data_IF_004598832017
#
_entry.id   IF_004598832017
#
_cell.length_a   1.000
_cell.length_b   1.000
_cell.length_c   1.000
_cell.angle_alpha   90.00
_cell.angle_beta   90.00
_cell.angle_gamma   90.00
#
_symmetry.space_group_name_H-M   'P 1'
#
loop_
_entity.id
_entity.type
_entity.pdbx_description
1 polymer ?
#
# COMPACT_ATOMS: atom_id res chain seq x y z
N UNK A 1 26.53 2.87 -14.90
CA UNK A 1 25.51 2.19 -14.20
C UNK A 1 24.44 2.80 -14.94
N UNK A 2 23.15 1.79 -15.39
CA UNK A 2 22.45 2.47 -16.26
C UNK A 2 21.44 3.93 -15.06
N UNK A 3 20.65 4.44 -15.95
CA UNK A 3 19.75 5.03 -14.82
C UNK A 3 18.39 4.65 -13.81
N UNK A 4 18.35 3.33 -15.05
CA UNK A 4 17.23 2.25 -13.92
C UNK A 4 17.86 2.10 -12.35
N UNK A 5 19.13 0.93 -12.42
CA UNK A 5 20.07 0.84 -11.64
C UNK A 5 20.17 1.67 -10.39
N UNK A 6 20.29 2.80 -10.90
CA UNK A 6 20.60 4.02 -9.79
C UNK A 6 19.35 3.77 -8.98
N UNK A 7 18.15 4.48 -9.28
CA UNK A 7 16.25 4.54 -9.10
C UNK A 7 16.35 3.05 -8.28
N UNK A 8 16.41 1.81 -9.24
CA UNK A 8 15.57 0.78 -8.91
C UNK A 8 16.15 0.09 -7.21
N UNK A 9 17.62 0.42 -6.83
CA UNK A 9 18.57 -0.37 -6.23
C UNK A 9 18.84 0.19 -4.70
N UNK A 10 18.00 1.54 -4.54
CA UNK A 10 18.03 1.98 -3.13
C UNK A 10 16.54 1.27 -2.75
N UNK A 11 15.24 1.06 -3.47
CA UNK A 11 14.25 0.38 -3.34
C UNK A 11 14.14 -0.91 -2.70
N UNK A 12 14.78 -1.50 -3.38
CA UNK A 12 15.57 -3.22 -3.19
C UNK A 12 16.37 -3.26 -1.90
N UNK A 13 17.49 -2.48 -2.04
CA UNK A 13 18.04 -2.31 -0.42
C UNK A 13 17.19 -2.05 0.60
N UNK A 14 16.39 -1.64 0.87
CA UNK A 14 15.41 -0.63 1.49
C UNK A 14 14.55 -2.48 2.18
N UNK A 15 13.69 -3.33 0.89
CA UNK A 15 13.60 -4.28 0.92
C UNK A 15 13.94 -5.54 1.23
N UNK A 16 15.38 -5.99 1.17
CA UNK A 16 16.32 -6.60 1.59
C UNK A 16 16.83 -6.46 2.69
N UNK A 17 17.01 -4.91 3.38
CA UNK A 17 17.53 -4.61 4.56
C UNK A 17 16.10 -4.99 5.69
N UNK A 18 15.18 -5.95 5.45
CA UNK A 18 13.92 -5.94 6.00
C UNK A 18 13.01 -5.02 7.03
N UNK A 19 13.41 -3.60 6.62
CA UNK A 19 12.72 -2.61 7.33
C UNK A 19 11.19 -2.35 6.84
N UNK A 20 10.69 -2.67 5.86
CA UNK A 20 9.34 -2.53 5.02
C UNK A 20 8.90 -4.02 5.56
N UNK A 21 9.17 -5.01 6.35
CA UNK A 21 8.42 -6.03 6.76
C UNK A 21 7.89 -5.74 7.87
N UNK A 22 8.20 -4.49 8.65
CA UNK A 22 7.82 -4.23 10.17
C UNK A 22 5.62 -3.95 10.36
N UNK A 23 5.39 -4.08 10.75
CA UNK A 23 3.64 -3.91 11.08
C UNK A 23 3.99 -2.07 10.94
N UNK A 24 5.33 -1.83 12.60
CA UNK A 24 5.60 -0.17 12.70
C UNK A 24 5.99 0.95 11.46
N UNK A 25 6.58 0.50 10.72
CA UNK A 25 7.24 0.69 9.44
C UNK A 25 5.98 1.23 8.18
N UNK A 26 5.37 0.16 7.89
CA UNK A 26 4.17 0.25 7.23
C UNK A 26 2.89 1.25 7.69
N UNK A 27 2.84 1.14 9.04
CA UNK A 27 1.73 1.90 9.54
C UNK A 27 2.59 3.99 9.65
N UNK A 28 3.42 3.42 9.38
CA UNK A 28 4.37 5.16 9.42
C UNK A 28 4.10 5.37 8.08
N UNK A 29 4.45 4.96 6.92
CA UNK A 29 4.00 5.06 5.49
C UNK A 29 2.63 5.50 5.43
N UNK A 30 1.39 4.44 5.96
CA UNK A 30 0.22 5.12 6.03
C UNK A 30 -0.25 6.21 6.57
N UNK A 31 0.25 6.43 7.58
CA UNK A 31 0.17 7.90 8.26
C UNK A 31 0.76 9.24 7.68
N UNK A 32 2.08 8.95 7.18
CA UNK A 32 2.74 9.73 5.92
C UNK A 32 1.67 10.08 4.47
N UNK A 33 0.99 9.17 4.31
CA UNK A 33 0.04 9.19 3.13
C UNK A 33 -1.06 10.01 3.26
N UNK A 34 -1.53 9.71 4.83
CA UNK A 34 -2.83 10.50 5.11
C UNK A 34 -2.57 11.61 5.38
N UNK A 35 -1.07 12.46 6.21
CA UNK A 35 -0.58 13.57 6.56
C UNK A 35 -0.74 14.20 5.09
N UNK A 36 0.00 13.77 3.94
CA UNK A 36 0.16 14.53 2.38
C UNK A 36 -1.11 14.29 2.26
N UNK A 37 -2.05 14.08 2.11
CA UNK A 37 -3.37 13.77 1.48
C UNK A 37 -3.88 15.76 2.37
N UNK A 38 -4.12 15.16 3.86
CA UNK A 38 -4.39 17.03 4.46
C UNK A 38 -3.70 17.97 4.21
N UNK A 39 -2.51 17.95 3.78
CA UNK A 39 -1.22 18.81 3.46
C UNK A 39 -1.75 19.58 2.30
N UNK A 40 -2.09 18.71 1.35
CA UNK A 40 -2.11 18.71 -0.08
C UNK A 40 -3.08 18.64 -0.88
N UNK A 41 -4.44 18.58 -0.27
CA UNK A 41 -5.57 18.49 -0.59
C UNK A 41 -5.99 19.12 -1.99
N UNK A 42 -5.75 20.54 -1.77
CA UNK A 42 -5.70 21.56 -3.22
C UNK A 42 -5.01 21.56 -4.21
N UNK A 43 -3.68 20.90 -4.17
CA UNK A 43 -3.32 21.07 -4.75
C UNK A 43 -3.11 19.54 -5.66
N UNK A 44 -3.81 18.35 -5.07
CA UNK A 44 -4.07 17.48 -5.60
C UNK A 44 -5.58 17.71 -6.85
N UNK A 45 -6.52 18.72 -5.95
CA UNK A 45 -7.51 19.04 -6.68
C UNK A 45 -7.19 19.65 -7.90
N UNK A 46 -6.49 20.62 -8.28
CA UNK A 46 -6.38 21.18 -8.81
C UNK A 46 -5.29 20.48 -9.98
N UNK A 47 -4.67 19.72 -9.99
CA UNK A 47 -3.81 18.86 -10.75
C UNK A 47 -4.70 17.90 -11.41
N UNK A 48 -5.74 17.11 -11.29
CA UNK A 48 -6.90 16.65 -11.76
C UNK A 48 -8.12 17.30 -12.29
N UNK A 49 -8.16 18.58 -11.88
CA UNK A 49 -8.79 19.75 -12.68
C UNK A 49 -8.15 19.85 -13.95
N UNK A 50 -6.66 20.40 -13.77
CA UNK A 50 -5.45 20.53 -14.97
C UNK A 50 -5.61 19.33 -15.85
N UNK A 51 -5.42 18.13 -15.28
CA UNK A 51 -5.05 17.56 -16.78
C UNK A 51 -5.84 16.66 -17.06
N UNK A 52 -7.57 16.26 -16.50
CA UNK A 52 -8.36 16.12 -16.54
C UNK A 52 -9.70 16.44 -17.06
N UNK A 53 -9.89 17.91 -16.59
CA UNK A 53 -10.88 18.50 -16.95
C UNK A 53 -11.93 18.35 -15.54
N UNK A 54 -11.44 17.15 -14.28
CA UNK A 54 -12.16 17.14 -13.51
C UNK A 54 -13.13 17.76 -12.48
N UNK A 55 -14.63 17.81 -12.44
CA UNK A 55 -15.32 18.49 -11.70
C UNK A 55 -14.56 18.62 -10.15
N UNK A 56 -14.06 19.48 -9.44
CA UNK A 56 -13.83 19.51 -8.36
C UNK A 56 -14.07 18.32 -7.04
N UNK A 57 -15.96 18.17 -7.05
CA UNK A 57 -16.49 16.94 -6.54
C UNK A 57 -16.07 15.56 -6.95
N UNK A 58 -15.80 15.11 -8.43
CA UNK A 58 -15.72 13.77 -8.46
C UNK A 58 -13.93 14.24 -8.51
N UNK A 59 -13.30 14.81 -8.47
CA UNK A 59 -11.51 14.84 -8.02
C UNK A 59 -11.45 14.73 -6.20
N UNK A 60 -12.25 15.01 -5.40
CA UNK A 60 -12.66 14.94 -4.41
C UNK A 60 -13.20 13.44 -3.77
N UNK A 61 -14.10 13.18 -4.71
CA UNK A 61 -14.24 11.52 -4.54
C UNK A 61 -12.91 10.32 -4.38
N UNK A 62 -11.96 11.02 -4.96
CA UNK A 62 -10.70 9.87 -5.68
C UNK A 62 -9.90 10.01 -4.02
N UNK A 63 -10.06 11.53 -3.37
CA UNK A 63 -8.98 11.83 -2.38
C UNK A 63 -10.12 10.67 -1.29
N UNK A 64 -11.39 11.01 -1.19
CA UNK A 64 -12.16 10.24 -0.24
C UNK A 64 -11.94 8.92 -0.35
N UNK A 65 -11.85 7.90 -1.44
CA UNK A 65 -11.28 6.82 -1.83
C UNK A 65 -10.05 6.52 -1.09
N UNK A 66 -8.80 6.99 -1.39
CA UNK A 66 -7.75 6.75 -0.90
C UNK A 66 -7.96 6.59 0.44
N UNK A 67 -8.51 8.07 1.31
CA UNK A 67 -8.96 7.94 2.94
C UNK A 67 -9.20 6.69 3.65
N UNK A 68 -10.05 5.93 2.68
CA UNK A 68 -10.91 4.92 3.33
C UNK A 68 -10.05 4.17 3.24
N UNK A 69 -9.50 3.68 2.03
CA UNK A 69 -8.36 2.96 1.67
C UNK A 69 -7.42 2.84 2.96
N UNK A 70 -6.56 3.96 2.94
CA UNK A 70 -5.89 3.92 4.42
C UNK A 70 -6.46 3.54 5.76
N UNK A 71 -7.79 4.19 5.83
CA UNK A 71 -8.02 3.49 7.11
C UNK A 71 -8.91 1.83 7.40
N UNK A 72 -9.11 1.46 6.13
CA UNK A 72 -9.23 0.15 6.00
C UNK A 72 -7.91 -0.67 6.21
N UNK A 73 -6.54 -0.46 5.57
CA UNK A 73 -5.28 -1.01 5.86
C UNK A 73 -5.22 -1.06 7.02
N UNK A 74 -5.06 0.49 8.00
CA UNK A 74 -4.76 0.29 8.93
C UNK A 74 -5.74 -0.49 10.06
N UNK A 75 -6.63 -0.56 9.87
CA UNK A 75 -7.48 -1.50 10.46
C UNK A 75 -7.08 -3.14 10.90
N UNK A 76 -6.69 -3.71 9.62
CA UNK A 76 -6.39 -5.03 9.18
C UNK A 76 -5.37 -5.43 9.43
N UNK A 77 -4.28 -4.49 9.13
CA UNK A 77 -2.55 -4.75 9.07
C UNK A 77 -2.64 -5.95 9.63
N UNK A 78 -2.11 -5.42 10.96
CA UNK A 78 -2.28 -6.42 12.05
C UNK A 78 -2.77 -8.10 12.12
N UNK A 79 -4.14 -7.77 11.43
CA UNK A 79 -4.50 -9.14 11.41
C UNK A 79 -4.28 -9.75 10.05
N UNK A 80 -4.05 -9.13 9.22
CA UNK A 80 -3.53 -9.53 7.72
C UNK A 80 -1.91 -10.36 7.92
N UNK A 81 -0.93 -9.48 8.76
CA UNK A 81 0.05 -9.87 9.03
C UNK A 81 0.69 -11.08 9.97
N UNK A 82 -0.80 -11.57 10.15
CA UNK A 82 -0.51 -12.96 11.38
C UNK A 82 -0.73 -14.23 10.61
N UNK A 83 0.05 -15.22 11.04
CA UNK A 83 0.00 -16.43 10.49
C UNK A 83 -1.16 -16.59 11.08
N UNK A 84 -1.79 -17.94 9.91
CA UNK A 84 -3.42 -18.22 9.94
C UNK A 84 -2.90 -19.95 10.20
N UNK A 85 -3.51 -20.73 11.64
CA UNK A 85 -3.54 -22.18 11.41
C UNK A 85 -4.65 -22.81 10.53
N UNK A 86 -3.95 -23.51 10.32
CA UNK A 86 -5.03 -24.78 9.37
C UNK A 86 -5.02 -25.85 9.86
N UNK A 87 -6.69 -26.55 8.96
CA UNK A 87 -6.93 -27.73 9.39
C UNK A 87 -5.56 -28.51 9.08
N UNK A 88 -5.38 -29.56 10.12
CA UNK A 88 -4.45 -30.75 9.98
C UNK A 88 -5.48 -31.77 9.32
N UNK A 89 -5.57 -33.15 8.94
CA UNK A 89 -6.07 -34.44 8.71
C UNK A 89 -5.65 -35.15 10.13
N UNK A 90 -6.42 -35.92 10.73
CA UNK A 90 -6.46 -36.89 12.26
C UNK A 90 -5.36 -37.84 11.63
N UNK A 91 -5.24 -38.18 10.37
CA UNK A 91 -3.78 -39.11 10.27
C UNK A 91 -2.18 -38.63 10.14
N UNK A 92 -2.52 -37.13 10.17
CA UNK A 92 -1.04 -36.32 10.79
C UNK A 92 -1.20 -35.72 12.08
N UNK A 93 -2.23 -35.87 13.05
CA UNK A 93 -1.78 -35.63 14.17
C UNK A 93 -0.49 -36.32 15.41
N UNK A 94 0.12 -35.22 16.04
CA UNK A 94 -0.17 -34.09 16.46
C UNK A 94 0.23 -32.70 15.89
N UNK A 95 0.58 -33.18 13.91
CA UNK A 95 1.47 -31.85 13.45
C UNK A 95 0.21 -31.18 13.65
N UNK A 96 1.05 -29.76 13.01
CA UNK A 96 0.38 -28.26 12.95
C UNK A 96 0.80 -27.68 11.68
N UNK A 97 -0.21 -27.51 10.98
CA UNK A 97 0.15 -26.01 9.64
C UNK A 97 -0.32 -25.00 10.00
N UNK A 98 0.54 -23.93 9.11
CA UNK A 98 0.10 -22.57 9.39
C UNK A 98 0.41 -22.23 7.89
N UNK A 99 -0.30 -20.73 7.63
CA UNK A 99 -0.12 -20.18 6.63
C UNK A 99 0.35 -18.98 6.74
N UNK A 100 1.61 -18.94 6.90
CA UNK A 100 2.01 -17.64 6.61
C UNK A 100 1.98 -16.42 5.43
N UNK A 101 1.57 -15.46 5.54
CA UNK A 101 1.68 -14.07 4.94
C UNK A 101 3.03 -13.82 4.55
N UNK A 102 3.99 -13.58 3.02
CA UNK A 102 5.06 -13.38 2.96
C UNK A 102 4.97 -11.86 2.21
N UNK A 103 5.75 -10.59 2.53
CA UNK A 103 5.13 -9.67 1.42
C UNK A 103 6.15 -9.82 0.24
N UNK A 104 5.37 -9.49 -1.32
CA UNK A 104 5.92 -9.54 -2.41
C UNK A 104 7.36 -8.96 -2.58
N UNK A 105 7.57 -7.93 -1.93
CA UNK A 105 8.73 -7.36 -1.70
C UNK A 105 8.65 -6.05 -2.89
N UNK A 106 9.67 -6.02 -3.56
CA UNK A 106 9.66 -5.53 -4.53
C UNK A 106 8.56 -5.13 -5.91
N UNK A 107 7.95 -4.28 -6.01
CA UNK A 107 6.59 -4.27 -7.23
C UNK A 107 6.58 -3.27 -8.41
N UNK A 108 6.05 -3.50 -9.60
CA UNK A 108 5.79 -2.40 -10.17
C UNK A 108 4.24 -2.66 -10.11
N UNK A 109 3.51 -1.38 -9.99
CA UNK A 109 1.86 -0.70 -10.04
C UNK A 109 2.02 0.19 -11.24
N UNK A 110 1.37 -0.38 -12.29
CA UNK A 110 0.74 0.60 -13.57
C UNK A 110 -0.57 0.74 -13.42
N UNK A 111 -1.21 1.97 -12.59
CA UNK A 111 -2.05 2.54 -12.71
C UNK A 111 -2.99 3.60 -13.82
N UNK A 112 -4.47 3.21 -14.26
CA UNK A 112 -4.86 3.45 -15.58
C UNK A 112 -4.89 5.17 -14.99
N UNK A 113 -5.48 6.13 -16.05
CA UNK A 113 -5.16 7.09 -16.23
C UNK A 113 -6.50 8.30 -15.94
N UNK A 114 -8.05 7.57 -15.69
CA UNK A 114 -9.07 7.55 -15.78
C UNK A 114 -9.11 7.96 -14.37
N UNK A 115 -8.99 7.03 -13.39
CA UNK A 115 -8.85 7.33 -11.61
C UNK A 115 -7.38 7.89 -11.21
N UNK A 116 -6.46 8.22 -12.29
CA UNK A 116 -5.07 8.87 -11.65
C UNK A 116 -4.52 8.79 -10.26
N UNK A 117 -5.36 8.95 -9.26
CA UNK A 117 -4.85 9.90 -7.66
C UNK A 117 -5.53 7.97 -7.05
N UNK A 118 -6.28 7.36 -7.31
CA UNK A 118 -7.08 6.56 -6.01
C UNK A 118 -6.77 5.29 -6.76
N UNK A 119 -6.26 4.96 -8.08
CA UNK A 119 -6.19 3.28 -8.65
C UNK A 119 -4.68 3.52 -9.01
#
# INVERSE_FOLDING_TARGET
>A
MSLKDSLLNPLRDQVLSGKTRTMRWRNEQLNKLSNLLDNHQQEILNALHKDLGKPPTEAFFEIIAVRQEIKLVQKNLSKWMKPKRINVPVSLQPAQAFVHPDPLGFILIIGPWNYPFSL
#
